data_IF_785078170205
#
_entry.id   IF_785078170205
#
_cell.length_a   1.000
_cell.length_b   1.000
_cell.length_c   1.000
_cell.angle_alpha   90.00
_cell.angle_beta   90.00
_cell.angle_gamma   90.00
#
_symmetry.space_group_name_H-M   'P 1'
#
loop_
_entity.id
_entity.type
_entity.pdbx_description
1 polymer ?
#
# COMPACT_ATOMS: atom_id res chain seq x y z
N UNK A 1 4.31 -1.69 -28.13
CA UNK A 1 4.11 -0.30 -27.32
C UNK A 1 3.33 -0.38 -26.13
N UNK A 2 3.29 -1.60 -24.97
CA UNK A 2 2.35 -0.81 -23.97
C UNK A 2 3.42 -1.84 -23.10
N UNK A 3 3.12 -0.76 -21.36
CA UNK A 3 4.47 -0.92 -20.45
C UNK A 3 4.50 -2.11 -20.11
N UNK A 4 5.41 -2.58 -20.00
CA UNK A 4 6.43 -3.72 -18.82
C UNK A 4 5.98 -2.97 -17.29
N UNK A 5 5.05 -3.08 -16.78
CA UNK A 5 5.40 -2.34 -15.10
C UNK A 5 5.12 -3.88 -14.54
N UNK A 6 6.24 -4.31 -13.63
CA UNK A 6 7.10 -5.34 -12.76
C UNK A 6 5.65 -4.66 -11.69
N UNK A 7 4.99 -5.79 -11.07
CA UNK A 7 5.13 -6.03 -9.88
C UNK A 7 5.80 -7.58 -9.70
N UNK A 8 7.24 -7.50 -9.56
CA UNK A 8 7.38 -8.68 -8.99
C UNK A 8 6.83 -9.46 -7.88
N UNK A 9 6.33 -10.67 -8.71
CA UNK A 9 6.59 -11.88 -7.42
C UNK A 9 7.72 -11.75 -6.57
N UNK A 10 7.71 -11.33 -5.41
CA UNK A 10 9.15 -11.34 -4.64
C UNK A 10 9.06 -13.03 -4.48
N UNK A 11 10.57 -13.37 -3.51
CA UNK A 11 10.19 -15.20 -3.17
C UNK A 11 10.05 -15.36 -2.60
N UNK A 12 9.33 -17.05 -2.23
CA UNK A 12 9.54 -17.89 -0.99
C UNK A 12 9.13 -16.85 0.38
N UNK A 13 8.19 -17.37 0.54
CA UNK A 13 7.22 -17.40 2.38
C UNK A 13 8.09 -16.40 2.81
N UNK A 14 8.10 -15.37 2.44
CA UNK A 14 8.91 -14.25 3.55
C UNK A 14 7.87 -13.36 3.85
N UNK A 15 7.50 -13.27 5.17
CA UNK A 15 6.55 -12.67 5.87
C UNK A 15 6.19 -11.18 5.03
N UNK A 16 4.91 -11.49 4.85
CA UNK A 16 4.58 -9.82 4.48
C UNK A 16 4.67 -8.70 5.02
N UNK A 17 5.79 -7.74 4.53
CA UNK A 17 5.95 -6.17 5.03
C UNK A 17 4.72 -6.24 5.38
N UNK A 18 4.31 -4.92 6.02
CA UNK A 18 3.08 -4.27 6.53
C UNK A 18 2.53 -3.69 5.30
N UNK A 19 3.65 -2.80 4.67
CA UNK A 19 3.40 -1.94 3.69
C UNK A 19 3.16 -2.48 2.54
N UNK A 20 3.60 -3.98 1.99
CA UNK A 20 3.23 -4.76 1.15
C UNK A 20 1.72 -5.59 1.67
N UNK A 21 0.98 -5.58 2.36
CA UNK A 21 0.11 -5.72 3.21
C UNK A 21 -1.11 -4.82 2.53
N UNK A 22 -0.54 -3.54 3.22
CA UNK A 22 -1.36 -2.19 2.99
C UNK A 22 -1.62 -2.06 1.88
N UNK A 23 -0.71 -2.10 0.87
CA UNK A 23 -0.72 -2.04 -0.51
C UNK A 23 -1.56 -2.59 -1.41
N UNK A 24 -1.62 -3.81 -0.84
CA UNK A 24 -2.37 -4.56 -1.94
C UNK A 24 -3.73 -4.46 -1.63
N UNK A 25 -3.77 -4.18 0.30
CA UNK A 25 -5.73 -3.77 -0.07
C UNK A 25 -6.04 -2.46 -0.22
N UNK A 26 -5.04 -1.68 -0.48
CA UNK A 26 -5.61 -0.19 -1.07
C UNK A 26 -5.71 -0.66 -2.10
N UNK A 27 -4.94 -0.82 -3.41
CA UNK A 27 -4.96 -1.53 -4.85
C UNK A 27 -6.51 -1.98 -4.89
N UNK A 28 -6.49 -2.69 -3.97
CA UNK A 28 -8.20 -3.71 -4.56
C UNK A 28 -8.96 -2.48 -4.38
N UNK A 29 -9.01 -1.80 -3.28
CA UNK A 29 -10.32 -0.65 -3.04
C UNK A 29 -10.02 0.43 -3.98
N UNK A 30 -9.19 0.85 -4.69
CA UNK A 30 -8.63 1.66 -5.12
C UNK A 30 -7.97 1.71 -6.82
N UNK A 31 -9.22 1.35 -7.87
CA UNK A 31 -8.76 0.84 -9.37
C UNK A 31 -8.73 2.03 -9.72
N UNK A 32 -7.06 2.51 -9.77
CA UNK A 32 -6.76 3.79 -10.35
C UNK A 32 -6.08 4.82 -9.30
N UNK A 33 -5.81 4.31 -7.78
CA UNK A 33 -4.63 4.92 -7.26
C UNK A 33 -4.07 3.97 -6.45
N UNK A 34 -3.06 4.31 -6.43
CA UNK A 34 -1.57 3.15 -5.68
C UNK A 34 -1.59 3.97 -4.47
N UNK A 35 -0.85 2.86 -3.52
CA UNK A 35 -0.81 3.88 -2.51
C UNK A 35 0.46 3.70 -1.88
N UNK A 36 1.62 3.97 -3.21
CA UNK A 36 2.46 4.56 -3.96
C UNK A 36 2.48 6.24 -3.75
N UNK A 37 1.36 6.40 -4.22
CA UNK A 37 0.62 7.80 -4.75
C UNK A 37 0.36 8.52 -3.54
N UNK A 38 -0.57 7.63 -2.49
CA UNK A 38 -0.80 8.32 -1.30
C UNK A 38 0.31 8.30 -0.67
N UNK A 39 1.56 7.71 -0.37
CA UNK A 39 2.58 8.02 0.44
C UNK A 39 3.45 9.60 -0.05
N UNK A 40 3.32 9.65 -1.90
CA UNK A 40 3.92 10.83 -2.24
C UNK A 40 2.35 12.08 -1.64
N UNK A 41 1.89 12.02 -1.56
CA UNK A 41 0.48 12.88 -1.49
C UNK A 41 0.65 13.28 0.29
N UNK A 42 0.85 12.33 0.94
CA UNK A 42 0.97 12.22 2.22
C UNK A 42 1.94 13.18 3.30
N UNK A 43 3.26 13.77 1.91
CA UNK A 43 4.24 14.34 2.16
C UNK A 43 3.99 16.10 2.30
N UNK A 44 2.71 16.17 1.31
CA UNK A 44 2.51 17.63 0.89
C UNK A 44 0.93 18.10 1.60
N UNK A 45 0.06 17.02 2.36
CA UNK A 45 -1.68 17.12 2.52
C UNK A 45 -1.33 16.11 4.11
N UNK A 46 -1.84 17.31 5.08
CA UNK A 46 -2.18 16.93 6.55
C UNK A 46 -3.41 15.42 6.04
N UNK A 47 -4.32 15.82 5.38
CA UNK A 47 -5.35 14.58 5.32
C UNK A 47 -4.99 13.43 4.15
N UNK A 48 -3.85 13.32 3.35
CA UNK A 48 -3.60 12.13 2.88
C UNK A 48 -2.49 11.57 3.70
N UNK A 49 -1.68 12.48 5.01
CA UNK A 49 -0.80 11.79 6.07
C UNK A 49 -1.91 11.30 7.04
N UNK A 50 -2.58 11.35 7.41
CA UNK A 50 -3.82 11.01 8.37
C UNK A 50 -4.47 9.80 7.53
N UNK A 51 -5.09 9.99 6.44
CA UNK A 51 -5.37 8.98 5.66
C UNK A 51 -4.22 7.49 5.50
N UNK A 52 -2.84 7.71 5.21
CA UNK A 52 -2.04 6.58 5.19
C UNK A 52 -1.54 6.19 6.51
N UNK A 53 -1.59 7.04 7.93
CA UNK A 53 -1.39 6.45 8.87
C UNK A 53 -2.40 5.58 9.40
N UNK A 54 -3.91 5.69 9.28
CA UNK A 54 -4.89 5.16 9.35
C UNK A 54 -4.80 3.73 8.69
N UNK A 55 -4.33 3.51 7.39
CA UNK A 55 -4.09 2.23 6.63
C UNK A 55 -2.96 1.70 7.01
N UNK A 56 -1.90 2.27 7.87
CA UNK A 56 -0.58 1.33 8.09
C UNK A 56 -1.56 0.60 9.66
N UNK A 57 -1.93 1.83 10.07
CA UNK A 57 -2.34 0.99 11.45
C UNK A 57 -3.88 -0.36 10.82
N UNK A 58 -4.96 -0.63 10.37
CA UNK A 58 -5.24 -1.72 9.95
C UNK A 58 -4.82 -2.19 9.18
N UNK A 59 -3.35 -2.25 8.58
CA UNK A 59 -2.39 -3.43 8.53
C UNK A 59 -1.84 -4.08 9.87
N UNK A 60 -1.88 -2.65 10.82
CA UNK A 60 -1.52 -3.67 12.36
C UNK A 60 -2.31 -4.78 12.66
N UNK A 61 -3.44 -4.22 12.68
CA UNK A 61 -4.18 -5.17 12.90
C UNK A 61 -5.14 -6.14 11.98
N UNK A 62 -4.65 -5.73 10.98
CA UNK A 62 -4.70 -7.56 10.01
C UNK A 62 -3.88 -8.36 9.96
N UNK A 63 -2.53 -7.64 10.77
CA UNK A 63 -1.31 -8.60 10.69
C UNK A 63 -1.66 -9.30 12.23
N UNK A 64 -2.51 -8.47 13.40
CA UNK A 64 -2.23 -9.37 14.60
C UNK A 64 -3.89 -10.10 14.79
N UNK A 65 -4.85 -10.67 14.11
CA UNK A 65 -5.73 -11.42 13.63
C UNK A 65 -5.48 -12.53 12.99
#
# INVERSE_FOLDING_TARGET
MQSLMRSPKGPNGEEKTLLQLVAERYDSCHPGDSFADLMKRASFSKEDRCLMEEWLEAGRRWRSR
#
